data_IF_320366717387
#
_entry.id   IF_320366717387
#
_cell.length_a   1.000
_cell.length_b   1.000
_cell.length_c   1.000
_cell.angle_alpha   90.00
_cell.angle_beta   90.00
_cell.angle_gamma   90.00
#
_symmetry.space_group_name_H-M   'P 1'
#
loop_
_entity.id
_entity.type
_entity.pdbx_description
1 polymer ?
#
# COMPACT_ATOMS: atom_id res chain seq x y z
N UNK A 1 -13.96 20.82 6.53
CA UNK A 1 -14.86 19.10 7.02
C UNK A 1 -13.78 18.23 7.60
N UNK A 2 -13.64 17.68 8.76
CA UNK A 2 -12.72 16.84 8.89
C UNK A 2 -13.25 15.22 8.97
N UNK A 3 -12.63 14.80 7.64
CA UNK A 3 -12.55 13.40 7.63
C UNK A 3 -12.32 12.68 8.62
N UNK A 4 -12.39 12.53 9.47
CA UNK A 4 -11.63 11.64 10.77
C UNK A 4 -11.31 10.44 9.74
N UNK A 5 -10.28 9.76 10.87
CA UNK A 5 -9.40 8.19 10.33
C UNK A 5 -10.12 7.31 10.49
N UNK A 6 -10.29 6.31 9.32
CA UNK A 6 -11.38 5.09 9.27
C UNK A 6 -12.61 5.43 9.40
N UNK A 7 -13.17 6.53 8.82
CA UNK A 7 -14.30 6.86 9.25
C UNK A 7 -15.87 6.24 8.06
N UNK A 8 -14.74 5.08 6.75
CA UNK A 8 -14.92 4.15 5.81
C UNK A 8 -14.63 2.66 6.56
N UNK A 9 -14.55 2.55 7.52
CA UNK A 9 -14.30 1.26 8.19
C UNK A 9 -15.42 0.43 8.02
N UNK A 10 -15.33 -0.59 7.67
CA UNK A 10 -16.44 -1.53 7.71
C UNK A 10 -17.37 -0.93 6.69
N UNK A 11 -17.68 -0.47 5.74
CA UNK A 11 -18.07 -0.41 4.69
C UNK A 11 -17.67 -1.23 3.51
N UNK A 12 -17.74 -2.52 3.66
CA UNK A 12 -17.81 -3.47 2.64
C UNK A 12 -18.44 -3.18 1.10
N UNK A 13 -19.09 -2.22 0.76
CA UNK A 13 -19.84 -1.88 -0.14
C UNK A 13 -19.26 -0.67 -0.79
N UNK A 14 -18.53 -0.25 -0.44
CA UNK A 14 -17.79 1.36 -0.24
C UNK A 14 -17.46 0.98 -1.40
N UNK A 15 -17.25 1.32 -2.95
CA UNK A 15 -16.53 0.83 -4.16
C UNK A 15 -16.12 2.50 -4.71
N UNK A 16 -16.59 3.44 -4.68
CA UNK A 16 -16.17 4.46 -5.39
C UNK A 16 -16.27 5.87 -4.77
N UNK A 17 -15.61 6.43 -4.81
CA UNK A 17 -15.47 8.37 -4.35
C UNK A 17 -16.03 8.87 -5.67
N UNK A 18 -17.03 9.50 -6.03
CA UNK A 18 -17.34 10.23 -7.28
C UNK A 18 -15.97 11.43 -7.08
N UNK A 19 -15.77 11.71 -8.52
CA UNK A 19 -14.82 12.97 -8.67
C UNK A 19 -15.10 13.92 -8.15
N UNK A 20 -13.98 14.74 -6.89
CA UNK A 20 -14.20 15.99 -6.50
C UNK A 20 -13.28 16.77 -6.22
N UNK A 21 -13.00 17.77 -6.74
CA UNK A 21 -12.16 18.85 -6.07
C UNK A 21 -12.46 20.27 -5.10
N UNK A 22 -12.01 20.47 -4.42
CA UNK A 22 -12.04 21.63 -3.37
C UNK A 22 -10.86 22.13 -3.29
N UNK A 23 -11.04 23.75 -2.72
CA UNK A 23 -9.35 24.14 -2.16
C UNK A 23 -8.86 23.20 -0.95
N UNK A 24 -9.27 22.03 -0.40
CA UNK A 24 -8.94 20.89 0.70
C UNK A 24 -8.26 19.98 0.29
N UNK A 25 -9.29 19.37 -0.99
CA UNK A 25 -9.10 18.14 -1.06
C UNK A 25 -9.13 17.85 -2.29
N UNK A 26 -8.92 16.58 -2.76
CA UNK A 26 -8.83 16.18 -4.56
C UNK A 26 -9.15 14.74 -4.10
N UNK A 27 -10.28 13.86 -5.09
CA UNK A 27 -10.19 12.94 -5.49
C UNK A 27 -8.89 12.58 -7.29
N UNK A 28 -8.14 11.80 -6.79
CA UNK A 28 -7.31 11.35 -8.04
C UNK A 28 -7.31 9.81 -7.78
N UNK A 29 -7.24 8.82 -9.28
CA UNK A 29 -6.85 7.16 -9.47
C UNK A 29 -7.94 7.07 -7.89
N UNK A 30 -9.44 6.79 -8.00
CA UNK A 30 -10.06 6.70 -7.13
C UNK A 30 -9.79 6.70 -5.58
N UNK A 31 -8.78 7.76 -5.37
CA UNK A 31 -8.44 8.20 -3.60
C UNK A 31 -8.77 9.33 -3.26
N UNK A 32 -8.81 9.42 -2.26
CA UNK A 32 -9.16 10.98 -1.75
C UNK A 32 -7.83 11.74 -1.32
N UNK A 33 -7.44 12.55 -1.59
CA UNK A 33 -6.66 13.37 -1.24
C UNK A 33 -6.29 14.95 -0.40
N UNK A 34 -5.26 15.37 0.26
CA UNK A 34 -5.13 16.71 0.54
C UNK A 34 -5.20 17.02 -1.05
N UNK A 35 -5.82 18.74 -0.85
CA UNK A 35 -5.34 19.15 -1.98
C UNK A 35 -3.91 19.11 -2.86
N UNK A 36 -2.98 19.61 -2.27
CA UNK A 36 -1.88 19.37 -2.69
C UNK A 36 -1.24 17.88 -3.12
N UNK A 37 -1.79 16.85 -3.14
CA UNK A 37 -1.18 15.34 -3.06
C UNK A 37 -0.01 15.20 -1.93
N UNK A 38 -0.25 15.53 -0.60
CA UNK A 38 0.88 15.59 0.18
C UNK A 38 0.34 14.31 1.54
N UNK A 39 -1.03 14.12 1.28
CA UNK A 39 -1.85 13.34 2.02
C UNK A 39 -2.55 12.25 1.70
N UNK A 40 -2.31 10.87 1.66
CA UNK A 40 -3.59 10.06 1.46
C UNK A 40 -4.70 9.62 2.88
N UNK A 41 -5.93 10.38 2.47
CA UNK A 41 -7.02 10.66 3.42
C UNK A 41 -8.06 9.07 3.56
N UNK A 42 -8.14 8.62 2.24
CA UNK A 42 -8.99 7.33 2.17
C UNK A 42 -8.96 6.55 0.55
N UNK A 43 -9.07 5.02 0.69
CA UNK A 43 -9.02 4.75 -0.67
C UNK A 43 -10.40 3.63 -0.14
N UNK A 44 -11.34 3.66 -1.30
CA UNK A 44 -12.56 2.99 -0.55
C UNK A 44 -12.19 1.34 -0.90
N UNK A 45 -13.18 0.86 0.19
CA UNK A 45 -12.70 -0.80 0.62
C UNK A 45 -12.94 -2.13 -0.67
N UNK A 46 -13.96 -1.52 -1.37
CA UNK A 46 -14.46 -2.32 -2.58
C UNK A 46 -13.98 -1.70 -3.48
N UNK A 47 -13.29 -1.01 -3.99
CA UNK A 47 -12.30 0.01 -5.19
C UNK A 47 -12.39 -1.47 -6.41
N UNK A 48 -12.61 -0.90 -7.69
CA UNK A 48 -12.05 -2.14 -8.36
C UNK A 48 -11.09 -2.29 -9.03
N UNK A 49 -10.19 -1.34 -8.48
CA UNK A 49 -8.64 -1.48 -8.99
C UNK A 49 -7.52 -2.34 -7.93
N UNK A 50 -7.18 -3.15 -8.50
CA UNK A 50 -6.21 -4.05 -8.12
C UNK A 50 -4.80 -3.59 -7.73
N UNK A 51 -4.53 -2.42 -8.17
CA UNK A 51 -3.32 -2.01 -8.41
C UNK A 51 -3.37 -0.75 -8.34
N UNK A 52 -2.54 0.05 -7.62
CA UNK A 52 -2.60 1.65 -7.66
C UNK A 52 -1.08 2.25 -7.09
N UNK A 53 -0.74 2.62 -8.14
CA UNK A 53 0.53 4.15 -8.06
C UNK A 53 -0.14 5.37 -7.67
N UNK A 54 0.58 5.24 -6.04
CA UNK A 54 0.64 6.62 -5.42
C UNK A 54 1.09 7.98 -5.72
N UNK A 55 0.99 8.99 -6.08
CA UNK A 55 1.56 10.23 -6.45
C UNK A 55 2.39 10.82 -5.82
N UNK A 56 3.57 11.14 -6.95
CA UNK A 56 5.06 11.79 -6.31
C UNK A 56 4.95 12.23 -5.71
N UNK A 57 3.91 13.57 -5.33
CA UNK A 57 4.24 14.23 -4.23
C UNK A 57 3.92 13.75 -2.47
N UNK A 58 3.40 12.72 -2.47
CA UNK A 58 2.90 12.00 -1.17
C UNK A 58 4.06 11.63 0.02
N UNK A 59 3.75 12.64 0.85
CA UNK A 59 4.82 12.80 2.06
C UNK A 59 3.98 11.46 3.30
N UNK A 60 2.56 11.04 3.24
CA UNK A 60 2.29 10.71 4.30
C UNK A 60 0.92 9.70 3.86
N UNK A 61 0.29 8.83 4.27
CA UNK A 61 -0.44 7.93 3.68
C UNK A 61 -1.12 7.55 5.17
N UNK A 62 -2.38 7.71 5.84
CA UNK A 62 -3.24 8.19 6.41
C UNK A 62 -3.48 6.93 7.25
N UNK A 63 -3.63 6.94 8.35
CA UNK A 63 -4.42 6.09 9.60
C UNK A 63 -5.71 5.52 8.53
N UNK A 64 -5.63 4.25 8.78
CA UNK A 64 -6.28 3.14 8.25
C UNK A 64 -7.13 3.82 6.57
N UNK A 65 -6.01 4.02 6.04
CA UNK A 65 -6.74 4.68 4.64
C UNK A 65 -7.05 3.79 3.42
N UNK A 66 -6.29 2.70 3.67
CA UNK A 66 -6.77 1.21 3.03
C UNK A 66 -6.89 0.09 3.57
N UNK A 67 -8.28 0.33 4.79
CA UNK A 67 -8.46 -0.90 5.38
C UNK A 67 -10.30 -1.47 5.28
N UNK A 68 -9.48 -2.85 5.09
CA UNK A 68 -10.50 -3.59 4.55
C UNK A 68 -10.48 -3.45 2.76
N UNK A 69 -9.12 -3.07 2.33
CA UNK A 69 -9.34 -3.10 0.60
C UNK A 69 -9.70 -4.95 0.37
N UNK A 70 -10.54 -5.13 0.03
CA UNK A 70 -10.70 -6.54 -0.43
C UNK A 70 -10.05 -6.80 -1.77
N UNK A 71 -9.94 -5.79 -3.00
CA UNK A 71 -9.54 -6.08 -4.24
C UNK A 71 -8.36 -5.56 -4.46
N UNK A 72 -7.42 -4.81 -3.86
CA UNK A 72 -6.40 -4.00 -3.98
C UNK A 72 -4.93 -5.52 -3.74
N UNK A 73 -4.42 -5.64 -4.53
CA UNK A 73 -3.31 -7.06 -5.02
C UNK A 73 -2.18 -6.19 -4.84
N UNK A 74 -2.07 -4.92 -5.25
CA UNK A 74 -0.61 -4.37 -5.58
C UNK A 74 -0.60 -2.65 -4.89
N UNK A 75 0.58 -2.32 -4.67
CA UNK A 75 0.48 -0.89 -4.34
C UNK A 75 2.12 -0.42 -5.04
N UNK A 76 2.37 0.72 -5.47
CA UNK A 76 3.50 1.24 -5.88
C UNK A 76 3.70 2.89 -4.79
N UNK A 77 4.80 2.87 -3.64
CA UNK A 77 4.65 4.11 -3.11
C UNK A 77 5.66 4.94 -4.37
N UNK A 78 6.16 6.06 -4.41
CA UNK A 78 6.67 6.91 -5.18
C UNK A 78 8.22 6.93 -4.03
N UNK A 79 9.41 6.46 -4.69
CA UNK A 79 10.25 6.81 -3.94
C UNK A 79 10.86 8.23 -3.80
N UNK A 80 11.35 8.44 -2.68
CA UNK A 80 12.08 9.41 -1.96
C UNK A 80 10.70 10.59 -1.07
N UNK A 81 9.47 10.74 -0.95
CA UNK A 81 8.36 11.30 -0.53
C UNK A 81 8.23 10.83 0.11
N UNK A 82 7.53 9.72 0.62
CA UNK A 82 6.98 9.80 1.46
C UNK A 82 7.82 9.09 3.31
N UNK A 83 7.03 9.65 4.40
CA UNK A 83 7.89 9.47 5.20
C UNK A 83 7.26 8.57 6.44
N UNK A 84 5.48 8.70 6.00
CA UNK A 84 4.87 7.52 7.28
C UNK A 84 3.70 7.08 6.40
N UNK A 85 3.84 6.04 7.47
CA UNK A 85 2.57 5.02 6.86
C UNK A 85 1.52 5.15 8.37
N UNK A 86 0.49 5.39 8.60
CA UNK A 86 -0.23 6.07 9.28
C UNK A 86 -1.09 4.27 10.40
N UNK A 87 -1.56 4.35 11.62
CA UNK A 87 -1.94 3.45 12.42
C UNK A 87 -3.21 2.39 11.41
N UNK A 88 -2.60 0.47 10.76
CA UNK A 88 -3.94 0.50 10.35
C UNK A 88 -4.09 0.60 8.96
N UNK A 89 -2.66 1.15 8.47
CA UNK A 89 -3.11 1.78 6.99
C UNK A 89 -3.79 0.69 6.12
N UNK A 90 -3.15 -0.52 6.16
CA UNK A 90 -3.58 -1.49 5.01
C UNK A 90 -4.31 -2.99 5.77
N UNK A 91 -4.75 -2.60 7.13
CA UNK A 91 -4.94 -3.27 8.11
C UNK A 91 -6.69 -4.36 7.04
N UNK A 92 -6.34 -5.47 7.17
CA UNK A 92 -7.46 -6.54 6.74
C UNK A 92 -7.81 -6.74 5.19
N UNK A 93 -6.33 -6.13 4.94
CA UNK A 93 -6.48 -5.97 2.96
C UNK A 93 -5.97 -7.92 2.77
N UNK A 94 -7.04 -8.21 3.08
CA UNK A 94 -6.67 -9.85 2.08
C UNK A 94 -6.38 -10.34 1.31
N UNK A 95 -6.17 -9.91 0.50
CA UNK A 95 -6.05 -9.65 -1.24
C UNK A 95 -4.57 -9.21 -1.39
N UNK A 96 -3.94 -8.11 -0.39
CA UNK A 96 -2.88 -7.47 -0.80
C UNK A 96 -1.45 -8.56 -0.80
N UNK A 97 -0.69 -8.35 -2.03
CA UNK A 97 0.28 -9.07 -2.28
C UNK A 97 1.48 -8.59 -1.93
N UNK A 98 1.85 -7.41 -2.66
CA UNK A 98 3.25 -6.24 -3.03
C UNK A 98 3.19 -5.11 -2.57
N UNK A 99 4.11 -4.45 -1.93
CA UNK A 99 4.28 -2.95 -1.66
C UNK A 99 5.90 -3.26 -1.68
N UNK A 100 6.03 -1.95 -2.07
CA UNK A 100 7.24 -1.49 -1.50
C UNK A 100 7.59 -0.57 -0.84
N UNK A 101 8.30 -0.41 -0.44
CA UNK A 101 9.04 0.37 1.03
C UNK A 101 10.12 0.60 1.43
N UNK A 102 9.90 2.10 0.51
CA UNK A 102 11.02 2.76 0.00
C UNK A 102 12.08 3.47 1.71
N UNK A 103 13.22 3.34 1.42
CA UNK A 103 14.31 3.40 2.26
C UNK A 103 13.70 5.10 2.98
N UNK A 104 12.97 5.93 2.14
CA UNK A 104 12.86 7.49 3.33
C UNK A 104 11.42 7.35 4.08
N UNK A 105 10.96 6.18 4.20
CA UNK A 105 10.01 6.14 5.53
C UNK A 105 10.67 5.83 6.36
N UNK A 106 10.13 6.76 7.41
CA UNK A 106 10.78 7.03 9.11
C UNK A 106 10.20 6.47 9.89
N UNK A 107 8.58 6.39 9.50
CA UNK A 107 7.32 5.75 10.95
C UNK A 107 6.23 4.87 10.08
N UNK A 108 6.07 3.67 10.38
CA UNK A 108 4.90 2.53 10.48
C UNK A 108 4.22 2.84 11.75
N UNK A 109 3.04 3.08 11.19
CA UNK A 109 2.33 2.65 12.95
C UNK A 109 1.61 1.47 13.26
N UNK A 110 1.33 0.97 14.42
CA UNK A 110 0.98 -0.14 14.84
C UNK A 110 -0.50 -0.63 13.82
N UNK A 111 -0.07 -1.86 13.74
CA UNK A 111 -1.21 -2.83 13.19
C UNK A 111 -1.47 -2.34 11.62
N UNK A 112 -0.56 -1.75 11.10
CA UNK A 112 -0.22 -1.33 9.65
C UNK A 112 -0.62 -2.44 8.91
N UNK A 113 -0.33 -3.72 9.06
CA UNK A 113 -0.21 -4.56 7.87
C UNK A 113 -0.90 -5.78 8.18
N UNK A 114 -1.54 -5.58 9.83
CA UNK A 114 -2.48 -6.77 10.33
C UNK A 114 -3.59 -7.22 9.51
N UNK A 115 -3.92 -8.64 9.77
CA UNK A 115 -4.35 -9.42 8.48
C UNK A 115 -4.67 -9.09 7.12
N UNK A 116 -3.23 -8.76 6.50
CA UNK A 116 -2.53 -9.20 5.22
C UNK A 116 -2.28 -10.19 5.45
N UNK A 117 -3.27 -11.45 5.17
CA UNK A 117 -3.08 -13.03 5.45
C UNK A 117 -2.15 -12.89 3.61
N UNK A 118 -2.20 -12.61 1.99
CA UNK A 118 -1.72 -12.83 1.21
C UNK A 118 0.21 -12.32 0.88
N UNK A 119 0.37 -11.01 1.42
CA UNK A 119 1.45 -10.67 1.33
C UNK A 119 2.22 -11.51 2.48
N UNK A 120 3.41 -12.32 1.47
CA UNK A 120 4.02 -13.02 2.10
C UNK A 120 5.35 -13.17 1.38
N UNK A 121 5.64 -12.54 -0.20
CA UNK A 121 6.55 -12.89 -0.86
C UNK A 121 6.80 -11.31 -1.70
N UNK A 122 5.86 -10.30 -1.77
CA UNK A 122 5.89 -9.21 -2.68
C UNK A 122 6.81 -7.85 -2.15
N UNK A 123 7.46 -8.01 -0.81
CA UNK A 123 7.85 -7.13 -0.14
C UNK A 123 9.16 -6.43 -0.66
N UNK A 124 9.37 -5.22 -1.46
CA UNK A 124 10.71 -4.49 -1.78
C UNK A 124 10.80 -3.74 -0.83
N UNK A 125 12.20 -4.32 0.85
CA UNK A 125 12.55 -3.16 1.11
C UNK A 125 13.52 -2.92 0.65
N UNK A 126 13.94 -1.32 0.53
CA UNK A 126 14.99 -0.61 0.96
C UNK A 126 15.83 -0.50 2.15
N UNK A 127 15.34 0.36 2.99
CA UNK A 127 15.94 0.48 4.20
C UNK A 127 15.78 -1.25 5.11
N UNK A 128 17.34 -1.78 5.41
CA UNK A 128 17.02 -3.46 5.94
C UNK A 128 17.83 -3.43 7.26
N UNK A 129 18.11 -2.01 7.69
CA UNK A 129 18.29 -1.67 8.92
C UNK A 129 17.82 -2.64 10.31
N UNK A 130 18.10 -3.17 10.80
CA UNK A 130 17.68 -4.43 12.24
C UNK A 130 16.39 -3.58 13.35
N UNK A 131 16.55 -1.95 13.34
CA UNK A 131 15.53 -1.40 13.84
C UNK A 131 14.41 -1.40 12.95
N UNK A 132 14.60 -0.83 11.76
CA UNK A 132 13.59 -0.64 10.77
C UNK A 132 12.78 -2.07 10.67
N UNK A 133 13.42 -3.29 10.08
CA UNK A 133 12.63 -4.64 10.61
C UNK A 133 12.27 -4.72 11.29
N UNK A 134 12.39 -4.55 12.91
CA UNK A 134 11.99 -4.80 13.73
C UNK A 134 10.21 -3.59 13.20
N UNK A 135 10.57 -2.52 13.37
CA UNK A 135 9.62 -1.63 13.36
C UNK A 135 8.22 -2.43 12.27
N UNK A 136 8.42 -3.29 11.05
CA UNK A 136 7.89 -3.60 10.41
C UNK A 136 7.12 -4.90 10.57
N UNK A 137 7.79 -5.70 11.57
CA UNK A 137 7.42 -7.21 12.18
C UNK A 137 6.51 -5.99 13.30
N UNK A 138 6.46 -4.82 13.89
CA UNK A 138 5.59 -4.91 14.85
C UNK A 138 4.30 -3.90 14.33
N UNK A 139 4.68 -3.66 13.30
CA UNK A 139 3.19 -3.08 11.95
C UNK A 139 2.47 -4.55 11.84
N UNK A 140 2.52 -5.59 12.43
CA UNK A 140 1.71 -6.63 11.76
C UNK A 140 2.17 -7.39 11.09
N UNK A 141 3.31 -7.00 10.12
CA UNK A 141 4.37 -7.56 9.14
C UNK A 141 4.50 -8.85 9.04
N UNK A 142 3.96 -10.17 8.37
CA UNK A 142 4.71 -11.56 8.59
C UNK A 142 6.14 -11.57 8.62
N UNK A 143 6.72 -12.41 9.02
CA UNK A 143 8.43 -12.43 9.15
C UNK A 143 8.46 -13.16 8.10
N UNK A 144 7.63 -14.06 7.33
CA UNK A 144 8.43 -14.62 6.44
C UNK A 144 8.24 -13.69 4.82
N UNK A 145 7.90 -12.56 4.95
CA UNK A 145 7.86 -11.35 3.94
C UNK A 145 9.54 -11.04 3.56
N UNK A 146 9.93 -10.79 4.85
CA UNK A 146 11.11 -10.24 5.12
C UNK A 146 12.24 -11.24 4.08
N UNK A 147 11.91 -12.74 4.42
CA UNK A 147 12.61 -13.53 3.77
C UNK A 147 12.68 -13.42 2.36
N UNK A 148 13.60 -13.58 1.25
CA UNK A 148 14.32 -13.64 -0.03
C UNK A 148 13.25 -14.54 -0.24
N UNK A 149 12.44 -14.50 -1.17
CA UNK A 149 11.17 -15.05 -1.70
C UNK A 149 11.84 -15.43 -3.49
N UNK A 150 12.04 -16.57 -3.73
CA UNK A 150 11.79 -17.04 -5.05
C UNK A 150 10.83 -16.31 -6.35
N UNK A 151 9.66 -15.37 -5.67
CA UNK A 151 8.76 -15.46 -6.67
C UNK A 151 8.75 -14.38 -7.56
N UNK A 152 9.55 -13.23 -7.05
CA UNK A 152 10.04 -12.24 -7.85
C UNK A 152 11.05 -11.77 -7.99
N UNK A 153 12.54 -12.59 -8.02
CA UNK A 153 13.86 -12.40 -8.66
C UNK A 153 13.78 -13.10 -10.04
N UNK A 154 14.40 -12.43 -11.08
CA UNK A 154 14.52 -12.62 -12.43
C UNK A 154 15.23 -14.37 -12.72
N UNK A 155 15.63 -14.87 -11.30
CA UNK A 155 15.94 -16.13 -11.54
C UNK A 155 14.88 -16.95 -11.97
N UNK A 156 13.54 -16.89 -12.20
CA UNK A 156 12.24 -17.84 -12.17
C UNK A 156 12.17 -17.52 -13.70
N UNK A 157 12.44 -17.80 -14.60
CA UNK A 157 12.27 -18.21 -15.81
C UNK A 157 11.75 -19.27 -16.24
N UNK A 158 11.74 -20.47 -15.18
CA UNK A 158 11.79 -22.06 -15.83
C UNK A 158 10.63 -22.34 -15.68
N UNK A 159 9.57 -21.46 -14.60
CA UNK A 159 8.14 -23.01 -13.82
C UNK A 159 6.78 -22.36 -13.46
N UNK A 160 6.83 -21.50 -13.87
CA UNK A 160 5.10 -21.34 -14.04
C UNK A 160 4.54 -20.41 -15.41
N UNK A 161 3.28 -21.08 -15.69
CA UNK A 161 2.70 -20.68 -17.16
C UNK A 161 1.59 -19.35 -16.43
N UNK A 162 1.57 -19.28 -15.45
CA UNK A 162 0.43 -18.14 -14.99
C UNK A 162 1.24 -16.71 -14.25
N UNK A 163 1.98 -16.49 -14.80
CA UNK A 163 2.51 -15.21 -14.69
C UNK A 163 2.10 -14.54 -15.50
N UNK A 164 0.47 -13.55 -14.88
CA UNK A 164 0.00 -12.54 -16.09
C UNK A 164 0.91 -11.75 -15.94
N UNK A 165 1.34 -11.53 -17.70
CA UNK A 165 2.58 -10.17 -17.88
C UNK A 165 1.85 -8.89 -17.15
N UNK A 166 1.05 -8.65 -16.86
CA UNK A 166 0.58 -7.10 -15.65
C UNK A 166 1.90 -7.10 -14.41
N UNK A 167 2.60 -8.52 -14.50
CA UNK A 167 3.10 -8.67 -12.99
C UNK A 167 5.33 -8.11 -13.38
N UNK A 168 5.18 -8.00 -14.76
CA UNK A 168 6.26 -7.80 -15.38
C UNK A 168 6.27 -6.22 -16.01
N UNK A 169 5.51 -5.84 -15.51
CA UNK A 169 5.72 -3.73 -15.55
C UNK A 169 6.41 -3.46 -14.72
N UNK A 170 6.65 -3.50 -13.28
CA UNK A 170 7.30 -2.54 -12.45
C UNK A 170 8.48 -2.97 -12.49
N UNK A 171 9.43 -3.89 -13.42
CA UNK A 171 11.07 -4.30 -13.51
C UNK A 171 11.37 -3.40 -14.84
N UNK A 172 10.39 -3.16 -15.78
CA UNK A 172 11.21 -2.37 -17.20
C UNK A 172 11.31 -0.98 -17.32
N UNK A 173 10.98 -0.05 -16.36
CA UNK A 173 11.34 1.27 -15.89
C UNK A 173 12.64 1.40 -15.01
N UNK A 174 14.10 1.22 -15.82
CA UNK A 174 15.07 1.51 -15.63
C UNK A 174 15.92 1.66 -17.38
#
# INVERSE_FOLDING_TARGET
MNIEFGVFSGCERFSTIPYFKSEFMIVENGALYSFDRSELYVFPPASPYSFLSLPDKLRSIGQSSFIGCKNLDSILIPDNLVRSIGKSAFAYCINFRMINIPSCIESIGSDAFIGCCRLHCGLSIQNRTKTFISTLISSGLPITCIRNCSSYTCRMIHYNKDLHLSYLFPIIIM
#
